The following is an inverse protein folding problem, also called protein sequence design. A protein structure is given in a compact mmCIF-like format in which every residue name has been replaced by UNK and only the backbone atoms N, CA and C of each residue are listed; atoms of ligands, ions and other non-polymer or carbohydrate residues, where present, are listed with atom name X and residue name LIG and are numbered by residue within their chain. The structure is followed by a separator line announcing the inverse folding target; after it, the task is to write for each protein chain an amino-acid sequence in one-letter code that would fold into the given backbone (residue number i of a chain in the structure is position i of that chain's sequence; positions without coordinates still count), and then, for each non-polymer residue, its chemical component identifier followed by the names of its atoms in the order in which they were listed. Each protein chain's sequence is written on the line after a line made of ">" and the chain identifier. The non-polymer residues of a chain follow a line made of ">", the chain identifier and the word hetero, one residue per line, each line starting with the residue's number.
data_IF_803819583591
#
_entry.id   IF_803819583591
#
_cell.length_a   1.000
_cell.length_b   1.000
_cell.length_c   1.000
_cell.angle_alpha   90.00
_cell.angle_beta   90.00
_cell.angle_gamma   90.00
#
_symmetry.space_group_name_H-M   'P 1'
#
loop_
_entity.id
_entity.type
_entity.pdbx_description
1 polymer ?
#
# COMPACT_ATOMS: atom_id res chain seq x y z
N UNK A 1 -54.38 9.60 -8.33
CA UNK A 1 -53.85 8.46 -8.57
C UNK A 1 -53.16 7.76 -8.97
N UNK A 2 -51.85 6.95 -7.76
CA UNK A 2 -50.90 5.75 -8.44
C UNK A 2 -49.80 6.65 -9.61
N UNK A 3 -48.54 6.12 -8.99
CA UNK A 3 -48.25 5.05 -8.76
C UNK A 3 -46.33 5.48 -8.32
N UNK A 4 -46.59 5.43 -7.69
CA UNK A 4 -44.91 4.82 -6.46
C UNK A 4 -44.31 3.56 -7.65
N UNK A 5 -42.50 3.87 -8.12
CA UNK A 5 -41.58 3.07 -7.96
C UNK A 5 -40.22 3.94 -8.36
N UNK A 6 -39.68 3.15 -7.41
CA UNK A 6 -38.86 2.27 -6.87
C UNK A 6 -37.44 3.07 -7.24
N UNK A 7 -36.95 3.51 -6.11
CA UNK A 7 -35.28 3.85 -6.06
C UNK A 7 -34.57 2.39 -5.80
N UNK A 8 -34.14 1.85 -7.28
CA UNK A 8 -32.86 0.67 -7.00
C UNK A 8 -31.54 1.33 -6.53
N UNK A 9 -31.37 0.99 -5.05
CA UNK A 9 -30.17 1.20 -4.72
C UNK A 9 -28.85 0.57 -5.50
N UNK A 10 -28.31 1.24 -6.72
CA UNK A 10 -27.13 0.37 -6.85
C UNK A 10 -26.23 0.74 -6.19
N UNK A 11 -25.59 0.38 -5.30
CA UNK A 11 -24.40 -0.21 -4.80
C UNK A 11 -23.45 -0.24 -5.91
N UNK A 12 -22.71 0.65 -6.17
CA UNK A 12 -21.33 0.57 -6.62
C UNK A 12 -20.26 -0.13 -6.00
N UNK A 13 -19.85 -1.48 -5.97
CA UNK A 13 -18.33 -2.12 -5.78
C UNK A 13 -17.51 -1.27 -6.02
N UNK A 14 -16.78 -0.64 -5.09
CA UNK A 14 -16.08 -0.06 -4.59
C UNK A 14 -14.65 -1.20 -4.98
N UNK A 15 -14.28 -0.98 -6.47
CA UNK A 15 -13.10 -2.07 -6.92
C UNK A 15 -11.95 -2.16 -5.12
N UNK A 16 -11.56 -2.82 -4.43
CA UNK A 16 -10.84 -3.05 -4.06
C UNK A 16 -9.34 -3.39 -4.66
N UNK A 17 -8.29 -3.05 -4.80
CA UNK A 17 -6.81 -3.22 -5.10
C UNK A 17 -6.79 -3.96 -4.34
N UNK A 18 -6.61 -5.53 -4.62
CA UNK A 18 -6.21 -6.36 -3.85
C UNK A 18 -4.65 -7.02 -4.49
N UNK A 19 -3.30 -6.32 -4.20
CA UNK A 19 -2.32 -7.07 -4.11
C UNK A 19 -2.43 -8.48 -3.74
N UNK A 20 -2.44 -9.43 -4.37
CA UNK A 20 -2.73 -10.38 -4.11
C UNK A 20 -1.07 -10.90 -3.53
N UNK A 21 -0.56 -11.42 -2.70
CA UNK A 21 0.40 -11.54 -2.18
C UNK A 21 0.09 -13.28 -2.24
N UNK A 22 0.74 -14.11 -3.56
CA UNK A 22 0.32 -15.42 -4.22
C UNK A 22 1.47 -16.45 -3.28
N UNK A 23 0.92 -16.90 -2.45
CA UNK A 23 1.73 -18.15 -1.70
C UNK A 23 1.46 -19.30 -2.63
N UNK A 24 1.83 -19.97 -3.72
CA UNK A 24 1.88 -21.22 -4.22
C UNK A 24 2.37 -22.28 -3.18
N UNK A 25 1.32 -22.63 -2.42
CA UNK A 25 1.82 -23.69 -1.46
C UNK A 25 1.21 -24.96 -2.37
N UNK A 26 2.54 -25.68 -3.15
CA UNK A 26 2.57 -27.32 -3.50
C UNK A 26 3.10 -28.08 -2.36
N UNK A 27 2.07 -28.63 -1.54
CA UNK A 27 2.00 -29.63 -0.96
C UNK A 27 3.03 -30.87 -1.21
N UNK A 28 3.83 -31.22 -0.78
CA UNK A 28 4.93 -32.47 -1.08
C UNK A 28 4.56 -33.84 -1.33
N UNK A 29 4.23 -34.26 -1.67
CA UNK A 29 3.11 -35.53 -2.25
C UNK A 29 3.99 -36.69 -1.20
N UNK A 30 3.16 -37.13 -0.40
CA UNK A 30 3.31 -38.45 0.69
C UNK A 30 4.45 -39.66 0.00
N UNK A 31 5.34 -40.19 0.80
CA UNK A 31 6.06 -41.00 0.45
C UNK A 31 5.53 -42.41 0.58
N UNK A 32 5.48 -43.29 -0.39
CA UNK A 32 4.90 -44.46 -0.48
C UNK A 32 5.25 -45.30 0.54
N UNK A 33 4.04 -46.29 1.23
CA UNK A 33 4.41 -46.99 2.12
C UNK A 33 5.54 -48.25 1.98
N UNK A 34 6.33 -48.40 3.07
CA UNK A 34 7.24 -49.62 3.21
C UNK A 34 6.64 -51.02 3.31
N UNK A 35 6.82 -51.40 2.97
CA UNK A 35 6.53 -53.72 2.77
C UNK A 35 6.99 -54.12 3.81
N UNK A 36 5.66 -54.81 5.11
CA UNK A 36 6.57 -55.26 5.95
C UNK A 36 7.87 -56.22 6.15
N UNK A 37 8.65 -56.19 6.86
CA UNK A 37 9.24 -57.32 7.18
C UNK A 37 8.78 -58.58 7.71
N UNK A 38 9.59 -59.93 6.84
CA UNK A 38 9.44 -61.19 7.21
C UNK A 38 9.21 -62.23 9.01
N UNK A 39 8.77 -63.03 9.67
CA UNK A 39 8.41 -63.55 10.56
C UNK A 39 9.99 -64.25 10.97
N UNK A 40 10.40 -63.68 12.32
CA UNK A 40 11.03 -64.31 13.64
C UNK A 40 10.32 -65.26 14.48
N UNK A 41 11.23 -66.21 14.20
CA UNK A 41 10.75 -67.73 15.76
C UNK A 41 11.02 -67.22 16.89
N UNK A 42 10.33 -68.14 17.35
CA UNK A 42 10.39 -67.71 18.85
C UNK A 42 11.89 -68.70 19.37
N UNK A 43 12.38 -67.74 20.31
CA UNK A 43 13.28 -68.26 21.96
C UNK A 43 12.85 -68.32 22.64
N UNK A 44 13.34 -69.37 23.67
CA UNK A 44 12.97 -69.97 24.68
C UNK A 44 12.97 -68.64 26.14
N UNK A 45 12.14 -68.86 27.17
CA UNK A 45 12.30 -68.51 28.41
C UNK A 45 13.55 -68.40 28.76
N UNK A 46 14.14 -67.09 29.65
CA UNK A 46 15.08 -67.13 30.42
C UNK A 46 14.83 -66.12 32.08
N UNK A 47 15.40 -66.96 33.28
CA UNK A 47 14.70 -66.52 34.46
C UNK A 47 14.95 -65.11 34.67
N UNK A 48 13.79 -64.87 35.81
CA UNK A 48 13.23 -63.17 35.92
C UNK A 48 14.83 -62.33 37.09
N UNK A 49 15.05 -61.10 36.56
CA UNK A 49 15.80 -60.50 37.17
C UNK A 49 15.14 -59.85 38.21
N UNK A 50 15.90 -59.54 39.48
CA UNK A 50 14.95 -58.62 40.23
C UNK A 50 14.84 -56.77 39.59
N UNK A 51 13.29 -56.29 39.73
CA UNK A 51 12.97 -55.09 39.86
C UNK A 51 14.27 -54.02 39.85
N UNK A 52 14.68 -53.76 38.49
CA UNK A 52 14.87 -52.35 38.06
C UNK A 52 14.25 -50.94 38.98
N UNK A 53 14.45 -50.44 39.56
CA UNK A 53 14.17 -48.99 39.69
C UNK A 53 13.66 -48.57 38.41
N UNK A 54 12.29 -47.78 38.17
CA UNK A 54 12.05 -47.00 36.76
C UNK A 54 12.79 -45.84 37.19
N UNK A 55 13.53 -45.54 36.07
CA UNK A 55 14.56 -44.27 35.51
C UNK A 55 13.33 -43.46 35.25
N UNK A 56 13.51 -41.72 35.20
CA UNK A 56 12.85 -40.71 35.05
C UNK A 56 12.64 -41.47 33.11
N UNK A 57 11.30 -41.22 33.21
CA UNK A 57 10.53 -41.50 31.94
C UNK A 57 10.93 -40.44 31.01
N UNK A 58 11.55 -41.12 29.77
CA UNK A 58 11.84 -39.77 28.59
C UNK A 58 10.81 -38.75 28.52
N UNK A 59 11.33 -37.25 28.21
CA UNK A 59 10.15 -36.30 27.84
C UNK A 59 9.53 -37.16 26.43
N UNK A 60 8.12 -37.08 26.76
CA UNK A 60 7.44 -37.46 25.31
C UNK A 60 7.74 -36.66 24.33
N UNK A 61 7.78 -37.07 22.85
CA UNK A 61 8.31 -36.27 21.54
C UNK A 61 7.78 -34.99 21.65
N UNK A 62 8.17 -34.10 21.72
CA UNK A 62 8.39 -32.56 21.28
C UNK A 62 7.34 -32.60 20.43
N UNK A 63 6.18 -32.57 20.11
CA UNK A 63 5.49 -32.03 19.33
C UNK A 63 6.36 -30.41 18.44
N UNK A 64 6.48 -30.59 16.89
CA UNK A 64 6.99 -29.72 16.77
C UNK A 64 5.74 -28.56 16.79
N UNK A 65 6.17 -27.33 16.97
CA UNK A 65 4.76 -26.05 16.76
C UNK A 65 4.80 -25.82 14.76
N UNK A 66 3.60 -25.81 14.69
CA UNK A 66 3.46 -25.87 13.01
C UNK A 66 2.67 -24.55 12.71
N UNK A 67 3.59 -23.33 12.56
CA UNK A 67 2.78 -21.66 12.13
C UNK A 67 2.15 -21.94 11.00
N UNK A 68 0.60 -21.42 11.64
CA UNK A 68 -0.41 -21.31 10.60
C UNK A 68 -0.16 -19.46 10.67
N UNK A 69 -0.85 -19.70 8.95
CA UNK A 69 -1.09 -18.24 8.30
C UNK A 69 -2.75 -18.04 9.01
N UNK A 70 -2.41 -16.38 8.96
CA UNK A 70 -3.65 -15.69 9.80
C UNK A 70 -4.33 -14.55 8.88
N UNK A 71 -5.12 -14.32 8.43
CA UNK A 71 -5.85 -13.04 7.26
C UNK A 71 -6.16 -12.39 8.31
N UNK A 72 -6.03 -11.21 7.84
CA UNK A 72 -7.19 -9.76 8.72
C UNK A 72 -7.33 -9.00 7.30
N UNK A 73 -8.83 -8.11 7.73
CA UNK A 73 -9.29 -7.38 6.35
C UNK A 73 -9.98 -6.32 7.32
N UNK A 74 -9.85 -5.09 6.83
CA UNK A 74 -10.72 -4.13 7.31
C UNK A 74 -10.34 -2.62 6.35
N UNK A 75 -11.46 -1.60 6.16
CA UNK A 75 -11.53 -0.35 5.57
C UNK A 75 -11.43 0.77 6.56
N UNK A 76 -10.51 1.90 5.65
CA UNK A 76 -10.15 3.13 6.04
C UNK A 76 -9.47 3.85 4.86
N UNK A 77 -9.59 5.07 5.31
CA UNK A 77 -8.78 6.09 3.59
C UNK A 77 -9.47 5.83 2.43
N UNK A 78 -11.37 5.23 2.63
CA UNK A 78 -11.46 5.30 1.32
C UNK A 78 -11.28 3.79 0.77
N UNK A 79 -10.38 2.65 1.23
CA UNK A 79 -9.43 1.36 0.78
C UNK A 79 -9.46 0.25 1.13
N UNK A 80 -9.62 -0.32 1.03
CA UNK A 80 -9.43 -1.83 1.54
C UNK A 80 -8.11 -2.10 2.36
N UNK A 81 -7.68 -2.92 3.29
CA UNK A 81 -6.94 -2.63 4.26
C UNK A 81 -6.76 -4.72 4.68
N UNK A 82 -5.70 -5.05 4.54
CA UNK A 82 -5.34 -6.39 4.45
C UNK A 82 -3.90 -6.64 5.01
N UNK A 83 -4.00 -7.79 5.91
CA UNK A 83 -3.10 -8.44 6.45
C UNK A 83 -3.02 -9.52 6.84
N UNK A 84 -1.62 -10.05 7.11
CA UNK A 84 -1.04 -11.79 7.34
C UNK A 84 -0.14 -11.66 8.02
N UNK A 85 0.48 -12.79 9.14
CA UNK A 85 1.20 -12.81 9.83
C UNK A 85 1.07 -14.54 9.92
N UNK A 86 2.06 -15.22 11.11
CA UNK A 86 1.64 -16.61 11.36
C UNK A 86 1.95 -16.08 12.67
N UNK A 87 0.95 -17.58 13.43
CA UNK A 87 0.75 -18.14 14.61
C UNK A 87 2.27 -18.40 15.08
N UNK A 88 2.63 -17.98 16.30
CA UNK A 88 3.88 -18.40 17.01
C UNK A 88 3.48 -19.50 18.42
N UNK A 89 4.49 -20.26 18.78
CA UNK A 89 4.25 -20.96 20.32
C UNK A 89 3.11 -19.65 21.32
N UNK A 90 4.08 -18.23 21.09
CA UNK A 90 3.44 -17.10 22.16
C UNK A 90 2.29 -16.40 21.67
N UNK A 91 1.82 -16.40 20.08
CA UNK A 91 0.87 -15.32 19.65
C UNK A 91 -0.17 -16.31 18.60
N UNK A 92 -1.34 -17.04 18.95
CA UNK A 92 -2.23 -17.32 18.45
C UNK A 92 -2.80 -16.82 17.78
N UNK A 93 -4.25 -17.40 16.54
CA UNK A 93 -4.79 -16.54 15.86
C UNK A 93 -5.57 -15.39 16.71
N UNK A 94 -6.25 -15.38 17.88
CA UNK A 94 -6.88 -14.22 18.28
C UNK A 94 -6.07 -13.14 18.64
N UNK A 95 -4.83 -13.18 19.46
CA UNK A 95 -3.96 -12.57 19.49
C UNK A 95 -3.23 -11.71 17.80
N UNK A 96 -3.25 -12.35 16.73
CA UNK A 96 -3.19 -11.77 16.10
C UNK A 96 -4.25 -10.69 15.27
N UNK A 97 -5.34 -11.77 15.19
CA UNK A 97 -6.78 -10.53 14.78
C UNK A 97 -6.70 -9.18 15.85
N UNK A 98 -6.47 -9.55 17.09
CA UNK A 98 -6.13 -8.19 18.31
C UNK A 98 -5.36 -7.17 17.83
N UNK A 99 -4.31 -7.32 17.38
CA UNK A 99 -3.07 -6.76 16.41
C UNK A 99 -3.73 -6.14 15.57
N UNK A 100 -4.56 -6.96 14.74
CA UNK A 100 -5.19 -5.80 12.86
C UNK A 100 -6.16 -5.10 13.64
N UNK A 101 -6.84 -5.46 14.43
CA UNK A 101 -7.93 -4.36 15.36
C UNK A 101 -7.20 -3.12 15.37
N UNK A 102 -6.05 -3.33 16.08
CA UNK A 102 -5.13 -2.38 16.71
C UNK A 102 -4.83 -1.40 15.63
N UNK A 103 -3.93 -2.26 14.79
CA UNK A 103 -3.46 -1.43 13.43
C UNK A 103 -4.63 -0.58 12.36
N UNK A 104 -5.21 -1.34 12.58
CA UNK A 104 -6.88 -0.90 11.76
C UNK A 104 -7.08 0.41 12.29
N UNK A 105 -7.02 0.51 13.47
CA UNK A 105 -7.83 1.65 15.01
C UNK A 105 -6.25 2.85 14.62
N UNK A 106 -5.56 2.72 14.08
CA UNK A 106 -4.30 3.30 14.14
C UNK A 106 -4.55 3.93 12.71
N UNK A 107 -4.70 3.35 11.88
CA UNK A 107 -4.82 3.89 10.11
C UNK A 107 -5.98 4.65 10.22
N UNK A 108 -7.38 4.50 11.28
CA UNK A 108 -8.37 5.58 11.11
C UNK A 108 -8.02 6.52 11.75
N UNK A 109 -7.51 6.26 12.88
CA UNK A 109 -6.63 7.40 14.09
C UNK A 109 -6.12 8.28 12.62
N UNK A 110 -5.00 8.19 11.99
CA UNK A 110 -4.42 8.87 10.66
C UNK A 110 -5.31 9.45 9.99
N UNK A 111 -5.89 8.82 9.56
CA UNK A 111 -7.00 9.46 8.42
C UNK A 111 -8.28 10.77 9.01
N UNK A 112 -8.58 10.45 10.37
CA UNK A 112 -9.27 11.38 11.00
C UNK A 112 -8.17 13.14 10.73
N UNK A 113 -7.03 12.55 11.70
CA UNK A 113 -6.08 13.87 11.61
C UNK A 113 -6.19 14.42 10.24
N UNK A 114 -6.06 13.53 9.10
CA UNK A 114 -5.24 14.06 7.90
C UNK A 114 -5.95 14.60 7.08
N UNK A 115 -7.51 13.75 7.00
CA UNK A 115 -8.00 14.10 5.74
C UNK A 115 -8.67 15.44 5.83
N UNK A 116 -9.23 15.63 4.31
CA UNK A 116 -9.97 17.17 4.02
C UNK A 116 -11.47 16.69 4.37
N UNK A 117 -11.76 15.76 4.56
CA UNK A 117 -13.44 15.64 4.70
C UNK A 117 -14.36 15.94 6.01
N UNK A 118 -13.15 16.03 7.13
CA UNK A 118 -13.75 16.31 8.34
C UNK A 118 -12.98 17.77 8.64
N UNK A 119 -13.98 18.74 8.71
CA UNK A 119 -13.75 20.10 9.28
C UNK A 119 -12.69 20.12 10.34
N UNK A 120 -13.02 19.06 11.48
CA UNK A 120 -12.10 19.09 12.17
C UNK A 120 -10.69 18.94 12.35
N UNK A 121 -10.28 18.18 11.64
CA UNK A 121 -9.11 17.38 11.16
C UNK A 121 -7.92 18.57 10.85
N UNK A 122 -6.83 18.19 11.38
CA UNK A 122 -6.04 19.09 11.35
C UNK A 122 -5.59 20.00 10.09
N UNK A 123 -5.61 19.09 8.52
CA UNK A 123 -5.64 19.55 7.03
C UNK A 123 -6.66 20.46 6.73
N UNK A 124 -7.89 20.22 7.33
CA UNK A 124 -9.02 21.03 7.35
C UNK A 124 -9.28 22.24 7.76
N UNK A 125 -8.28 22.79 8.95
CA UNK A 125 -7.95 23.89 9.60
C UNK A 125 -6.96 24.94 9.18
N UNK A 126 -5.82 24.18 8.64
CA UNK A 126 -4.72 24.53 7.36
C UNK A 126 -5.43 25.36 6.42
N UNK A 127 -6.60 24.25 5.57
CA UNK A 127 -7.30 25.11 4.34
C UNK A 127 -8.14 25.88 5.02
N UNK A 128 -8.51 25.96 5.91
CA UNK A 128 -9.29 26.94 6.56
C UNK A 128 -9.08 28.32 6.93
N UNK A 129 -7.65 28.41 6.75
CA UNK A 129 -6.58 29.37 7.78
C UNK A 129 -5.74 29.96 6.13
N UNK A 130 -6.28 29.45 4.96
CA UNK A 130 -5.65 29.73 4.12
C UNK A 130 -5.58 31.03 3.59
N UNK A 131 -4.34 32.18 3.09
CA UNK A 131 -3.93 33.55 3.12
C UNK A 131 -4.37 34.31 4.34
N UNK A 132 -4.21 33.67 5.38
CA UNK A 132 -4.64 34.38 6.50
C UNK A 132 -3.72 34.35 7.96
N UNK A 133 -3.40 32.94 8.02
CA UNK A 133 -2.66 32.85 9.65
C UNK A 133 -1.68 31.55 9.34
N UNK A 134 -0.50 31.15 10.15
CA UNK A 134 -0.37 29.84 10.14
C UNK A 134 -1.04 29.01 11.33
N UNK A 135 -1.71 27.51 11.31
CA UNK A 135 -1.99 26.94 11.86
C UNK A 135 -1.18 25.90 12.86
N UNK A 136 -0.81 25.79 14.29
CA UNK A 136 -0.18 24.71 14.74
C UNK A 136 -1.02 23.31 14.74
N UNK A 137 -0.19 22.57 13.95
CA UNK A 137 -0.82 20.98 13.99
C UNK A 137 0.43 19.99 14.13
N UNK A 138 -0.21 19.11 15.10
CA UNK A 138 0.38 17.63 15.35
C UNK A 138 1.80 17.35 14.98
N UNK A 139 2.36 16.23 15.88
CA UNK A 139 3.65 16.19 14.94
C UNK A 139 4.00 15.38 13.65
N UNK A 140 2.57 14.38 13.71
CA UNK A 140 2.69 13.55 12.31
C UNK A 140 2.14 14.33 11.45
N UNK A 141 0.94 15.29 11.23
CA UNK A 141 0.83 15.88 10.13
C UNK A 141 1.74 17.04 9.86
N UNK A 142 2.43 17.70 10.56
CA UNK A 142 4.05 18.40 10.62
C UNK A 142 4.75 17.04 9.62
N UNK A 143 5.34 16.04 9.75
CA UNK A 143 6.44 15.61 9.53
C UNK A 143 5.52 14.94 7.77
N UNK A 144 4.73 14.91 8.05
CA UNK A 144 3.92 14.46 6.37
C UNK A 144 3.66 15.31 5.56
N UNK A 145 3.76 16.68 5.81
CA UNK A 145 3.60 17.96 5.30
C UNK A 145 4.88 18.16 4.93
N UNK A 146 5.43 17.98 5.71
CA UNK A 146 6.97 18.27 5.65
C UNK A 146 8.11 17.11 4.61
N UNK A 147 7.65 15.94 4.57
CA UNK A 147 7.84 15.04 3.88
C UNK A 147 7.38 15.06 2.30
N UNK A 148 5.67 15.96 2.51
CA UNK A 148 5.76 16.05 1.15
C UNK A 148 6.22 17.07 0.74
N UNK A 149 6.56 18.20 1.18
CA UNK A 149 7.19 19.48 0.35
C UNK A 149 8.67 19.14 0.17
N UNK A 150 9.37 17.94 0.94
CA UNK A 150 10.26 17.39 0.40
C UNK A 150 10.19 16.68 -1.36
N UNK A 151 9.51 15.96 -1.11
CA UNK A 151 8.74 15.09 -2.37
C UNK A 151 8.63 16.29 -3.50
N UNK A 152 7.90 17.18 -3.09
CA UNK A 152 7.48 18.55 -4.29
C UNK A 152 8.63 18.85 -4.58
N UNK A 153 10.08 19.28 -3.84
CA UNK A 153 11.34 19.75 -4.48
C UNK A 153 11.82 19.19 -5.56
N UNK A 154 12.14 17.60 -4.66
CA UNK A 154 13.57 16.39 -5.60
C UNK A 154 12.36 16.35 -6.83
N UNK A 155 11.02 16.76 -7.05
CA UNK A 155 10.34 16.28 -8.03
C UNK A 155 10.21 17.47 -8.92
N UNK A 156 10.47 18.85 -8.55
CA UNK A 156 10.19 20.03 -9.29
C UNK A 156 8.84 20.36 -9.48
N UNK A 157 7.84 19.44 -8.30
CA UNK A 157 6.57 20.32 -8.29
C UNK A 157 5.69 18.88 -9.02
N UNK A 158 6.53 18.00 -9.44
CA UNK A 158 5.31 16.38 -10.13
C UNK A 158 4.77 16.09 -9.02
N UNK A 159 5.43 15.85 -7.50
CA UNK A 159 4.49 15.83 -6.54
C UNK A 159 4.23 16.82 -6.06
N UNK A 160 2.74 17.17 -5.69
CA UNK A 160 2.72 18.63 -5.37
C UNK A 160 0.92 18.33 -4.56
N UNK A 161 1.20 18.66 -3.00
CA UNK A 161 -0.08 18.39 -2.38
C UNK A 161 -1.24 19.79 -2.65
N UNK A 162 -0.67 20.75 -3.01
CA UNK A 162 -2.04 21.80 -3.51
C UNK A 162 -2.78 21.39 -4.81
N UNK A 163 -2.70 20.22 -5.05
CA UNK A 163 -3.18 19.65 -6.52
C UNK A 163 -4.37 20.29 -5.88
N UNK A 164 -5.36 19.79 -4.55
CA UNK A 164 -6.55 19.91 -4.11
C UNK A 164 -6.87 21.05 -4.53
N UNK A 165 -6.51 22.35 -4.70
CA UNK A 165 -6.92 23.43 -5.44
C UNK A 165 -7.79 23.13 -6.42
N UNK A 166 -7.76 22.34 -7.24
CA UNK A 166 -7.74 21.63 -8.43
C UNK A 166 -9.14 21.12 -8.46
N UNK A 167 -9.67 20.39 -6.84
CA UNK A 167 -10.32 19.87 -6.85
C UNK A 167 -12.01 20.03 -7.04
N UNK A 168 -13.08 19.29 -7.38
CA UNK A 168 -14.55 19.78 -8.11
C UNK A 168 -14.09 20.14 -9.66
N UNK A 169 -12.52 20.03 -9.91
CA UNK A 169 -12.96 20.19 -11.24
C UNK A 169 -12.93 18.85 -12.00
N UNK A 170 -12.26 18.12 -11.81
CA UNK A 170 -12.39 16.38 -12.15
C UNK A 170 -12.78 15.92 -10.92
N UNK A 171 -13.66 14.69 -11.69
CA UNK A 171 -14.71 14.29 -11.17
C UNK A 171 -14.38 12.55 -11.03
N UNK A 172 -13.82 11.70 -10.16
CA UNK A 172 -13.26 9.68 -10.22
C UNK A 172 -14.01 9.56 -9.44
N UNK A 173 -14.84 9.75 -8.51
CA UNK A 173 -15.26 9.04 -7.18
C UNK A 173 -16.99 9.13 -7.30
N UNK A 174 -17.33 9.36 -6.33
CA UNK A 174 -19.17 8.93 -5.65
C UNK A 174 -19.75 10.03 -6.99
N UNK A 175 -18.87 11.53 -6.89
CA UNK A 175 -19.42 12.32 -7.94
C UNK A 175 -19.16 12.44 -9.47
N UNK A 176 -18.94 11.07 -9.75
CA UNK A 176 -18.00 10.63 -11.03
C UNK A 176 -18.97 11.10 -11.92
N UNK A 177 -18.36 12.04 -13.15
CA UNK A 177 -18.58 12.95 -14.69
C UNK A 177 -17.86 12.46 -15.18
N UNK A 178 -18.43 11.55 -16.46
CA UNK A 178 -17.36 11.62 -17.71
C UNK A 178 -16.90 13.08 -18.44
N UNK A 179 -16.97 14.24 -17.92
CA UNK A 179 -16.83 14.80 -18.80
C UNK A 179 -15.91 15.95 -18.37
N UNK A 180 -14.57 15.96 -19.01
CA UNK A 180 -13.53 16.75 -19.04
C UNK A 180 -13.83 18.19 -18.79
N UNK A 181 -13.13 18.70 -17.69
CA UNK A 181 -13.21 20.30 -17.13
C UNK A 181 -12.47 21.10 -18.53
N UNK A 182 -13.46 22.61 -18.55
CA UNK A 182 -12.56 23.17 -20.34
C UNK A 182 -11.28 23.24 -19.93
N UNK A 183 -10.25 23.96 -20.92
CA UNK A 183 -9.05 24.61 -20.88
C UNK A 183 -9.25 25.89 -19.79
N UNK A 184 -10.46 26.73 -19.71
CA UNK A 184 -10.99 27.65 -19.39
C UNK A 184 -10.82 27.74 -17.98
N UNK A 185 -11.48 26.68 -17.36
CA UNK A 185 -11.72 26.38 -15.96
C UNK A 185 -10.51 25.93 -15.35
N UNK A 186 -9.66 24.97 -15.66
CA UNK A 186 -8.24 24.63 -15.59
C UNK A 186 -7.74 25.58 -14.83
N UNK A 187 -7.08 26.20 -16.12
CA UNK A 187 -6.19 27.31 -15.98
C UNK A 187 -6.55 28.34 -15.17
N UNK A 188 -8.25 28.75 -14.80
CA UNK A 188 -8.52 29.51 -13.96
C UNK A 188 -7.96 29.39 -12.52
N UNK A 189 -8.08 27.98 -11.88
CA UNK A 189 -7.23 27.38 -10.55
C UNK A 189 -5.92 26.61 -10.82
N UNK A 190 -5.14 26.42 -12.10
CA UNK A 190 -3.99 26.10 -12.13
C UNK A 190 -3.21 27.16 -11.40
N UNK A 191 -3.00 28.52 -11.61
CA UNK A 191 -2.13 29.73 -10.90
C UNK A 191 -2.40 29.40 -9.19
N UNK A 192 -2.96 28.91 -9.08
CA UNK A 192 -3.10 29.03 -7.45
C UNK A 192 -2.73 27.61 -6.91
N UNK A 193 -2.23 26.77 -7.93
CA UNK A 193 -1.42 25.16 -6.99
C UNK A 193 -0.06 25.75 -7.39
N UNK A 194 0.69 25.21 -6.14
CA UNK A 194 2.07 25.34 -6.23
C UNK A 194 2.50 25.06 -4.74
N UNK A 195 3.47 24.07 -4.38
CA UNK A 195 3.72 23.99 -3.24
C UNK A 195 4.45 24.94 -2.19
N UNK A 196 5.28 25.89 -3.18
CA UNK A 196 5.56 26.92 -2.75
C UNK A 196 5.41 28.08 -1.62
N UNK A 197 3.49 27.68 -2.03
CA UNK A 197 2.26 28.62 -1.00
C UNK A 197 2.58 27.92 0.47
N UNK A 198 2.74 27.17 0.48
CA UNK A 198 3.08 26.16 2.14
C UNK A 198 3.98 26.39 2.70
N UNK A 199 3.98 27.08 3.73
CA UNK A 199 5.13 27.55 4.06
C UNK A 199 4.94 26.66 5.80
N UNK A 200 6.36 26.47 6.02
CA UNK A 200 6.66 25.49 7.01
C UNK A 200 7.27 26.20 8.43
N UNK A 201 6.89 26.39 10.15
CA UNK A 201 8.38 26.63 10.69
C UNK A 201 7.96 25.25 11.92
N UNK A 202 9.26 24.79 11.84
CA UNK A 202 9.55 23.44 12.76
C UNK A 202 9.65 24.14 13.58
N UNK A 203 10.01 24.95 14.55
CA UNK A 203 9.96 25.37 16.02
C UNK A 203 9.03 25.36 16.37
N UNK A 204 7.86 26.07 15.91
CA UNK A 204 6.59 25.86 15.83
C UNK A 204 5.93 25.32 15.73
N UNK A 205 6.34 24.43 14.84
CA UNK A 205 5.31 22.96 14.27
C UNK A 205 3.82 23.83 14.02
N UNK A 206 4.09 24.75 12.98
CA UNK A 206 3.26 25.28 12.29
C UNK A 206 3.09 25.13 10.40
N UNK A 207 2.09 25.49 10.15
CA UNK A 207 1.57 25.30 8.23
C UNK A 207 0.97 26.48 8.16
N UNK A 208 1.60 27.09 7.21
CA UNK A 208 0.72 28.63 6.89
C UNK A 208 0.86 28.49 5.04
N UNK A 209 -0.63 28.38 4.69
CA UNK A 209 -1.08 28.56 2.77
C UNK A 209 -1.24 30.35 3.07
N UNK A 210 -0.22 30.70 1.78
CA UNK A 210 0.10 32.47 1.62
C UNK A 210 -0.98 32.62 0.43
N UNK A 211 -1.54 31.93 -0.06
CA UNK A 211 -2.61 32.29 -1.19
C UNK A 211 -3.91 31.66 -0.46
N UNK A 212 -4.87 32.64 -0.26
CA UNK A 212 -6.17 32.05 -0.21
C UNK A 212 -7.09 31.38 -0.59
N UNK A 213 -6.56 31.07 -1.73
CA UNK A 213 -7.78 29.88 -3.07
C UNK A 213 -6.60 28.85 -2.93
N UNK A 214 -5.25 28.81 -2.36
CA UNK A 214 -4.85 27.24 -2.30
C UNK A 214 -5.21 26.32 -1.33
N UNK A 215 -5.13 25.05 -1.58
CA UNK A 215 -5.63 24.16 -0.78
C UNK A 215 -5.11 22.84 -0.63
N UNK A 216 -5.00 22.00 0.27
CA UNK A 216 -3.78 21.33 0.54
C UNK A 216 -4.91 19.72 0.51
N UNK A 217 -4.34 18.62 0.03
CA UNK A 217 -4.89 17.34 0.71
C UNK A 217 -3.72 16.09 0.55
N UNK A 218 -4.03 15.57 2.15
CA UNK A 218 -2.84 14.67 1.90
C UNK A 218 -3.09 13.14 1.48
N UNK A 219 -3.87 12.98 0.71
CA UNK A 219 -4.22 11.88 0.03
C UNK A 219 -3.49 11.57 -0.87
N UNK A 220 -2.20 11.86 -1.56
CA UNK A 220 -1.12 11.21 -2.21
C UNK A 220 -0.15 10.51 -1.38
N UNK A 221 -0.07 10.50 0.14
CA UNK A 221 0.97 10.46 0.96
C UNK A 221 0.60 10.04 2.08
N UNK A 222 -0.57 10.44 2.88
CA UNK A 222 -0.93 10.02 4.12
C UNK A 222 -0.99 8.63 4.59
N UNK A 223 -1.30 7.41 2.90
CA UNK A 223 -1.67 6.53 3.34
C UNK A 223 -0.25 5.21 3.17
N UNK A 224 0.42 5.51 2.58
CA UNK A 224 1.99 5.66 3.24
C UNK A 224 2.74 5.44 4.13
N UNK A 225 2.25 7.09 5.32
CA UNK A 225 2.35 7.28 6.87
C UNK A 225 1.75 6.20 7.55
N UNK A 226 0.11 5.81 7.15
CA UNK A 226 -0.97 5.13 8.06
C UNK A 226 -0.05 3.97 8.15
N UNK A 227 -0.06 3.18 6.67
CA UNK A 227 0.82 1.81 6.69
C UNK A 227 1.71 2.06 7.36
N UNK A 228 2.61 2.72 7.92
CA UNK A 228 3.98 2.51 8.60
C UNK A 228 3.87 2.38 9.91
N UNK A 229 2.35 3.79 10.26
CA UNK A 229 2.16 3.36 12.04
C UNK A 229 1.54 2.01 11.96
N UNK A 230 0.53 1.29 11.15
CA UNK A 230 0.51 0.11 11.39
C UNK A 230 1.40 -1.12 11.57
N UNK A 231 2.16 -0.80 10.77
CA UNK A 231 3.39 -1.66 10.93
C UNK A 231 3.55 -1.42 11.94
N UNK A 232 4.30 -0.76 12.78
CA UNK A 232 4.66 -0.45 14.04
C UNK A 232 3.64 -1.47 15.32
N UNK A 233 2.44 -0.41 15.03
CA UNK A 233 1.58 -1.67 15.93
C UNK A 233 2.14 -3.18 15.95
N UNK A 234 2.01 -3.31 14.66
CA UNK A 234 2.03 -5.27 14.64
C UNK A 234 3.47 -5.15 15.41
N UNK A 235 4.17 -4.38 14.66
CA UNK A 235 5.56 -4.80 15.26
C UNK A 235 5.70 -4.52 17.03
N UNK A 236 5.52 -3.64 17.75
CA UNK A 236 5.12 -3.55 19.30
C UNK A 236 4.35 -4.89 19.60
N UNK A 237 2.88 -5.12 19.13
CA UNK A 237 2.27 -6.82 19.22
C UNK A 237 3.74 -7.76 19.37
N UNK A 238 5.07 -7.57 18.91
CA UNK A 238 5.80 -9.01 19.27
C UNK A 238 5.72 -9.60 17.52
N UNK A 239 4.94 -9.58 17.02
CA UNK A 239 5.02 -9.91 15.76
C UNK A 239 6.02 -9.54 14.53
N UNK A 240 7.12 -10.42 14.63
CA UNK A 240 8.13 -10.85 13.97
C UNK A 240 8.06 -10.75 12.27
N UNK A 241 7.22 -11.19 11.82
CA UNK A 241 6.83 -11.49 10.47
C UNK A 241 5.68 -11.11 9.89
N UNK A 242 5.16 -10.05 8.90
CA UNK A 242 3.99 -9.80 8.61
C UNK A 242 3.83 -8.83 7.31
N UNK A 243 2.79 -8.65 7.03
CA UNK A 243 2.27 -7.67 5.64
C UNK A 243 1.31 -7.19 6.58
N UNK A 244 1.28 -5.61 5.83
CA UNK A 244 0.42 -4.94 6.28
C UNK A 244 0.02 -3.59 4.62
N UNK A 245 -1.23 -3.94 4.59
CA UNK A 245 -1.63 -3.50 3.21
C UNK A 245 -2.81 -2.48 3.47
N UNK A 246 -2.61 -1.12 2.63
CA UNK A 246 -3.81 -0.29 2.59
C UNK A 246 -4.16 -0.11 1.14
N UNK A 247 -5.26 -0.04 -0.07
CA UNK A 247 -4.68 -0.25 -1.10
C UNK A 247 -3.86 -0.64 -2.05
N UNK A 248 -3.00 0.46 -2.83
CA UNK A 248 -2.14 -0.03 -3.39
C UNK A 248 -0.64 0.16 -2.30
N UNK A 249 -0.36 0.62 -1.38
CA UNK A 249 0.49 1.16 -0.24
C UNK A 249 0.40 -0.30 0.57
N UNK A 250 1.89 -0.85 0.71
CA UNK A 250 2.47 -2.24 1.33
C UNK A 250 3.61 -2.20 2.09
N UNK A 251 3.38 -2.66 3.05
CA UNK A 251 4.88 -3.04 3.79
C UNK A 251 5.21 -4.48 4.47
N UNK A 252 6.45 -4.98 4.46
CA UNK A 252 6.55 -6.35 4.76
C UNK A 252 6.88 -6.45 5.73
N UNK A 253 7.54 -6.91 7.06
CA UNK A 253 8.29 -7.45 8.11
C UNK A 253 8.70 -8.47 7.55
N UNK A 254 10.07 -8.88 7.96
CA UNK A 254 11.09 -10.19 8.31
C UNK A 254 10.65 -11.11 6.88
N UNK A 255 10.80 -12.29 7.65
CA UNK A 255 10.62 -13.59 6.31
C UNK A 255 9.43 -14.53 6.89
N UNK A 256 8.85 -15.44 6.27
CA UNK A 256 7.51 -16.20 6.26
C UNK A 256 8.64 -17.71 7.03
N UNK A 257 7.82 -18.75 8.40
CA UNK A 257 8.61 -19.70 8.85
C UNK A 257 9.18 -20.90 8.03
N UNK A 258 9.04 -20.66 6.35
CA UNK A 258 10.20 -21.46 5.59
C UNK A 258 11.45 -20.55 5.55
N UNK A 259 11.65 -19.61 6.33
CA UNK A 259 12.67 -18.70 5.73
C UNK A 259 12.72 -17.56 4.79
N UNK A 260 11.37 -18.15 3.72
CA UNK A 260 11.53 -17.59 2.46
C UNK A 260 10.70 -15.90 2.55
N UNK A 261 11.08 -15.06 2.16
CA UNK A 261 10.64 -13.47 2.11
C UNK A 261 9.45 -13.47 1.51
N UNK A 262 8.69 -12.41 1.81
CA UNK A 262 7.13 -12.37 1.13
C UNK A 262 7.25 -12.09 -0.35
N UNK A 263 6.01 -12.78 -0.92
CA UNK A 263 6.39 -11.81 -2.49
C UNK A 263 4.82 -10.92 -2.67
N UNK A 264 5.60 -9.63 -2.98
CA UNK A 264 4.13 -8.99 -3.78
C UNK A 264 4.12 -9.32 -5.18
N UNK A 265 2.70 -8.94 -5.87
CA UNK A 265 2.73 -9.37 -7.08
C UNK A 265 2.82 -7.62 -7.56
N UNK A 266 3.40 -7.15 -9.03
CA UNK A 266 3.24 -5.77 -9.60
C UNK A 266 1.73 -6.29 -10.49
N UNK A 267 0.88 -5.34 -10.26
CA UNK A 267 -0.62 -5.49 -10.68
C UNK A 267 -0.20 -5.02 -12.39
N UNK A 268 -0.44 -5.65 -13.19
CA UNK A 268 -1.21 -5.56 -14.06
C UNK A 268 -1.78 -4.20 -14.86
N UNK A 269 -1.83 -2.90 -15.27
CA UNK A 269 -2.87 -2.03 -15.75
C UNK A 269 -3.84 -2.00 -15.99
N UNK A 270 -3.76 -3.22 -17.19
CA UNK A 270 -4.58 -3.58 -17.88
C UNK A 270 -5.70 -4.88 -17.72
N UNK A 271 -4.70 -5.79 -16.82
CA UNK A 271 -5.26 -7.04 -16.44
C UNK A 271 -6.51 -7.14 -15.72
N UNK A 272 -6.98 -8.44 -15.40
CA UNK A 272 -8.51 -8.27 -14.69
C UNK A 272 -7.79 -7.89 -13.04
N UNK A 273 -8.66 -7.69 -12.13
CA UNK A 273 -8.51 -7.43 -10.66
C UNK A 273 -7.94 -8.73 -10.01
N UNK A 274 -6.76 -8.50 -9.26
CA UNK A 274 -5.84 -9.27 -8.98
C UNK A 274 -4.52 -10.03 -10.00
N UNK A 275 -5.04 -9.77 -11.21
CA UNK A 275 -3.87 -9.72 -12.23
C UNK A 275 -2.87 -9.16 -12.08
N UNK A 276 -1.24 -9.55 -12.30
CA UNK A 276 -0.02 -8.99 -12.28
C UNK A 276 0.95 -9.74 -12.93
N UNK A 277 1.74 -8.73 -13.81
CA UNK A 277 2.73 -9.14 -14.62
C UNK A 277 4.02 -9.60 -14.33
N UNK A 278 4.35 -9.28 -12.95
CA UNK A 278 5.67 -9.60 -12.11
C UNK A 278 5.18 -9.60 -10.88
N UNK A 279 6.31 -10.65 -10.57
CA UNK A 279 6.50 -10.58 -8.84
C UNK A 279 7.65 -10.58 -8.24
N UNK A 280 8.12 -9.62 -6.68
CA UNK A 280 9.38 -9.51 -6.42
C UNK A 280 9.32 -9.92 -4.77
N UNK A 281 10.36 -10.16 -4.24
CA UNK A 281 10.79 -10.63 -3.10
C UNK A 281 10.61 -9.52 -2.33
N UNK A 282 10.06 -9.26 -1.68
CA UNK A 282 10.16 -8.30 -0.32
C UNK A 282 9.88 -8.67 1.17
N UNK A 283 11.18 -7.97 1.74
CA UNK A 283 11.15 -8.06 3.54
C UNK A 283 11.63 -6.89 3.83
N UNK A 284 11.09 -6.64 4.77
CA UNK A 284 11.51 -5.34 5.64
C UNK A 284 11.71 -4.07 4.75
N UNK A 285 10.41 -4.11 3.80
CA UNK A 285 10.40 -2.92 2.29
C UNK A 285 8.67 -2.67 2.45
N UNK A 286 8.86 -1.82 1.97
CA UNK A 286 7.37 -1.20 1.44
C UNK A 286 7.54 -1.02 0.30
N UNK A 287 6.18 -1.17 -0.79
CA UNK A 287 5.92 -0.62 -1.89
C UNK A 287 4.39 0.20 -1.82
N UNK A 288 4.24 1.28 -2.82
CA UNK A 288 3.31 1.66 -3.43
C UNK A 288 3.14 1.98 -4.84
N UNK A 289 1.75 1.99 -4.79
CA UNK A 289 1.55 1.80 -6.68
C UNK A 289 0.88 2.80 -7.08
N UNK A 290 0.95 3.51 -7.82
CA UNK A 290 0.47 4.56 -8.63
C UNK A 290 -0.03 4.43 -9.97
N UNK A 291 -1.49 4.44 -10.30
CA UNK A 291 -1.90 3.73 -11.02
C UNK A 291 -3.04 4.36 -12.00
N UNK A 292 -3.21 4.32 -13.50
CA UNK A 292 -3.94 4.99 -14.36
C UNK A 292 -5.52 4.73 -14.20
N UNK A 293 -5.38 3.45 -13.89
CA UNK A 293 -6.86 2.72 -13.88
C UNK A 293 -7.53 2.51 -12.54
N UNK A 294 -7.04 3.27 -11.38
CA UNK A 294 -8.05 3.29 -9.82
C UNK A 294 -8.78 3.95 -9.61
N UNK A 295 -8.83 5.11 -10.62
CA UNK A 295 -10.15 6.09 -10.34
C UNK A 295 -10.04 7.04 -11.60
N UNK A 296 -10.18 6.22 -12.50
CA UNK A 296 -10.75 6.53 -13.98
C UNK A 296 -12.16 6.30 -14.79
N UNK A 297 -12.24 7.43 -15.85
CA UNK A 297 -12.93 7.22 -17.01
C UNK A 297 -12.31 7.24 -18.45
N UNK A 298 -13.32 6.69 -19.40
CA UNK A 298 -12.82 6.37 -20.89
C UNK A 298 -13.97 7.12 -21.89
N UNK A 299 -13.57 8.51 -22.44
CA UNK A 299 -14.00 9.59 -22.96
C UNK A 299 -13.09 9.63 -24.57
N UNK A 300 -13.73 8.88 -26.01
CA UNK A 300 -13.49 9.14 -27.06
C UNK A 300 -11.99 8.66 -26.97
N UNK A 301 -11.85 7.13 -26.36
CA UNK A 301 -10.95 6.35 -26.51
C UNK A 301 -9.37 6.70 -25.63
N UNK A 302 -10.17 7.94 -25.24
CA UNK A 302 -9.05 8.36 -24.29
C UNK A 302 -9.79 8.32 -22.65
N UNK A 303 -8.19 7.65 -21.76
CA UNK A 303 -8.26 7.51 -20.38
C UNK A 303 -8.38 8.62 -19.44
N UNK A 304 -9.41 9.00 -18.66
CA UNK A 304 -8.82 10.37 -17.73
C UNK A 304 -8.56 9.49 -16.07
N UNK A 305 -7.85 10.30 -15.33
CA UNK A 305 -8.00 9.30 -14.35
C UNK A 305 -7.45 10.24 -13.33
N UNK A 306 -7.41 9.80 -11.87
CA UNK A 306 -7.00 11.18 -10.80
C UNK A 306 -5.41 11.72 -10.31
N UNK A 307 -4.26 10.54 -11.09
CA UNK A 307 -3.20 11.47 -10.94
C UNK A 307 -2.63 12.75 -11.95
N UNK A 308 -3.28 13.68 -11.35
CA UNK A 308 -3.22 14.84 -12.25
C UNK A 308 -1.92 15.66 -11.79
N UNK A 309 -1.25 15.74 -13.04
CA UNK A 309 -0.15 16.75 -13.05
C UNK A 309 -0.53 18.45 -12.96
N UNK A 310 0.05 18.51 -11.56
CA UNK A 310 -0.12 19.62 -10.98
C UNK A 310 0.80 21.04 -11.73
N UNK A 311 1.19 20.96 -12.87
CA UNK A 311 2.24 21.71 -13.83
C UNK A 311 1.34 22.21 -15.35
N UNK A 312 -0.11 21.20 -15.34
CA UNK A 312 -0.93 21.33 -16.66
C UNK A 312 -2.22 21.58 -16.16
N UNK A 313 -2.76 20.63 -14.78
CA UNK A 313 -3.67 20.48 -14.55
C UNK A 313 -4.84 19.18 -15.29
N UNK A 314 -3.60 18.58 -16.41
CA UNK A 314 -4.78 17.23 -17.04
C UNK A 314 -4.06 15.82 -15.77
N UNK A 315 -4.52 14.71 -16.31
CA UNK A 315 -4.14 13.31 -15.75
C UNK A 315 -3.09 13.11 -16.80
N UNK A 316 -1.84 12.52 -15.91
CA UNK A 316 -0.41 12.52 -16.51
C UNK A 316 -1.03 11.88 -17.66
N UNK A 317 -0.09 11.31 -18.47
CA UNK A 317 -0.12 10.34 -19.82
C UNK A 317 1.10 9.83 -20.18
N UNK A 318 2.48 9.93 -18.97
CA UNK A 318 3.65 8.94 -19.54
C UNK A 318 3.61 7.56 -19.14
N UNK A 319 2.62 7.77 -18.20
CA UNK A 319 2.71 6.12 -17.33
C UNK A 319 1.43 5.47 -17.06
N UNK A 320 1.22 4.05 -17.34
CA UNK A 320 0.13 3.50 -17.04
C UNK A 320 0.16 3.09 -15.32
N UNK A 321 1.38 2.43 -15.36
CA UNK A 321 1.28 1.95 -13.30
C UNK A 321 3.13 2.55 -13.23
N UNK A 322 3.50 2.40 -11.77
CA UNK A 322 4.35 2.91 -11.29
C UNK A 322 4.60 2.42 -9.94
N UNK A 323 5.49 1.47 -9.69
CA UNK A 323 5.79 0.70 -8.12
C UNK A 323 6.78 1.05 -7.95
N UNK A 324 7.09 1.73 -6.42
CA UNK A 324 8.11 2.51 -5.64
C UNK A 324 8.25 1.47 -5.10
N UNK A 325 9.81 0.63 -4.70
CA UNK A 325 10.07 -0.28 -3.52
C UNK A 325 10.69 0.78 -2.78
N UNK A 326 10.37 1.33 -1.42
CA UNK A 326 10.97 2.03 -0.52
C UNK A 326 11.51 1.60 1.16
N UNK A 327 12.34 2.11 1.85
CA UNK A 327 12.52 1.45 3.34
C UNK A 327 11.04 1.74 4.03
N UNK A 328 10.15 2.67 3.67
CA UNK A 328 8.83 3.20 4.59
C UNK A 328 8.07 3.33 3.33
N UNK A 329 6.73 3.28 3.42
CA UNK A 329 5.59 3.28 3.02
C UNK A 329 5.56 4.45 2.78
N UNK A 330 5.50 5.55 3.79
CA UNK A 330 5.31 6.93 3.44
C UNK A 330 6.22 7.50 2.49
N UNK A 331 7.65 6.97 2.10
CA UNK A 331 8.33 7.37 1.10
C UNK A 331 8.56 7.01 -0.11
N UNK A 332 7.65 5.66 -0.29
CA UNK A 332 7.19 5.20 -1.25
C UNK A 332 5.90 5.54 -1.93
N UNK A 333 4.87 5.95 -1.19
CA UNK A 333 3.44 6.97 -1.38
C UNK A 333 3.69 8.51 -1.72
N UNK A 334 5.48 9.14 -1.47
CA UNK A 334 5.12 10.12 -1.19
C UNK A 334 5.90 10.57 -2.74
N UNK A 335 6.41 9.50 -3.33
CA UNK A 335 7.17 9.66 -5.01
C UNK A 335 6.67 8.83 -6.17
N UNK A 336 5.87 7.90 -5.96
CA UNK A 336 5.15 7.46 -6.87
C UNK A 336 4.09 8.00 -7.95
N UNK A 337 3.62 9.11 -7.54
CA UNK A 337 2.85 9.56 -8.21
C UNK A 337 3.78 10.81 -8.99
N UNK A 338 4.88 11.15 -8.25
CA UNK A 338 6.01 11.94 -9.14
C UNK A 338 6.68 11.66 -10.15
N UNK A 339 6.78 10.32 -10.11
CA UNK A 339 7.50 8.96 -10.90
C UNK A 339 6.36 8.89 -11.96
N UNK A 340 5.27 8.48 -11.90
CA UNK A 340 4.35 8.38 -12.83
C UNK A 340 4.38 9.58 -13.69
N UNK A 341 4.41 10.82 -13.13
CA UNK A 341 3.92 11.84 -13.88
C UNK A 341 5.20 12.35 -14.79
N UNK A 342 6.30 12.57 -14.29
CA UNK A 342 7.74 12.22 -14.91
C UNK A 342 7.85 11.56 -15.99
N UNK A 343 7.21 10.03 -15.98
CA UNK A 343 7.41 8.79 -17.06
C UNK A 343 9.38 8.32 -16.87
N UNK A 344 9.23 7.37 -17.39
CA UNK A 344 10.19 6.45 -17.25
C UNK A 344 11.74 6.97 -17.20
N UNK A 345 12.54 7.84 -17.57
CA UNK A 345 13.57 8.41 -18.03
C UNK A 345 13.51 9.61 -16.88
N UNK A 346 13.24 10.27 -16.71
CA UNK A 346 13.17 11.31 -15.87
C UNK A 346 13.42 10.84 -13.92
N UNK A 347 11.54 9.96 -14.10
CA UNK A 347 11.04 9.02 -12.96
C UNK A 347 12.61 8.06 -12.39
N UNK A 348 12.86 7.07 -13.42
CA UNK A 348 14.15 6.49 -12.90
C UNK A 348 15.29 7.40 -12.09
N UNK A 349 15.58 8.46 -13.35
CA UNK A 349 16.65 9.36 -12.94
C UNK A 349 16.34 9.88 -11.07
N UNK A 350 14.74 10.18 -11.04
CA UNK A 350 14.93 10.93 -9.81
C UNK A 350 14.97 9.46 -8.84
N UNK A 351 14.68 8.29 -9.16
CA UNK A 351 14.66 7.31 -8.04
C UNK A 351 16.08 6.80 -7.47
N UNK A 352 17.25 6.64 -8.71
CA UNK A 352 17.90 6.35 -8.82
C UNK A 352 19.13 7.53 -7.55
N UNK A 353 18.61 8.46 -7.78
CA UNK A 353 19.52 9.58 -6.89
C UNK A 353 19.14 9.46 -5.59
N UNK A 354 18.04 8.82 -5.25
CA UNK A 354 17.41 8.66 -3.31
C UNK A 354 17.83 7.47 -3.17
N UNK A 355 18.47 7.09 -2.13
CA UNK A 355 18.89 6.13 -1.38
C UNK A 355 18.22 5.03 -0.77
N UNK A 356 18.16 3.62 -1.11
CA UNK A 356 17.46 2.95 -0.98
C UNK A 356 15.81 2.47 -1.37
N UNK A 357 15.68 3.36 -2.99
CA UNK A 357 14.86 3.35 -3.80
C UNK A 357 14.69 2.74 -4.97
N UNK A 358 13.86 1.70 -4.99
CA UNK A 358 13.62 1.11 -6.37
C UNK A 358 12.21 1.63 -7.23
N UNK A 359 12.41 1.30 -8.61
CA UNK A 359 10.79 1.63 -9.18
C UNK A 359 10.62 0.54 -10.42
N UNK A 360 9.38 0.18 -10.69
CA UNK A 360 8.82 -0.59 -11.51
C UNK A 360 8.13 0.33 -12.28
N UNK A 361 8.12 0.40 -13.46
CA UNK A 361 7.65 1.47 -14.63
C UNK A 361 6.97 0.82 -15.58
N UNK A 362 5.24 0.81 -15.90
CA UNK A 362 4.64 -0.02 -17.14
C UNK A 362 4.32 1.74 -17.60
N UNK A 363 5.08 2.08 -18.57
CA UNK A 363 5.04 3.63 -19.63
C UNK A 363 3.54 3.26 -20.66
N UNK A 364 3.53 4.44 -21.32
CA UNK A 364 2.40 4.43 -22.13
C UNK A 364 2.57 3.48 -23.19
N UNK A 365 3.43 3.47 -23.37
CA UNK A 365 3.81 2.28 -24.48
C UNK A 365 3.34 0.78 -24.01
N UNK A 366 3.37 0.64 -23.22
CA UNK A 366 3.06 -0.52 -22.47
C UNK A 366 4.47 -1.13 -22.05
N UNK A 367 5.73 -0.52 -22.54
CA UNK A 367 6.79 -0.82 -22.24
C UNK A 367 7.03 -0.79 -20.26
N UNK A 368 8.00 -1.79 -20.27
CA UNK A 368 8.51 -2.19 -18.50
C UNK A 368 9.82 -1.72 -18.59
N UNK A 369 10.03 -0.73 -17.48
CA UNK A 369 11.08 -0.22 -17.37
C UNK A 369 11.46 -0.54 -15.79
N UNK A 370 12.81 -0.63 -15.36
CA UNK A 370 13.21 -0.98 -13.95
C UNK A 370 14.60 -0.47 -13.77
N UNK A 371 14.30 -0.15 -12.16
CA UNK A 371 15.43 0.67 -11.48
C UNK A 371 16.91 -0.33 -11.32
N UNK A 372 17.88 0.04 -11.58
CA UNK A 372 19.49 -0.48 -11.68
C UNK A 372 19.34 -1.28 -9.86
N UNK A 373 18.51 -0.68 -9.01
CA UNK A 373 18.47 -1.48 -7.51
C UNK A 373 17.55 -2.56 -8.01
N UNK A 374 16.91 -2.99 -8.52
CA UNK A 374 15.73 -3.95 -8.70
C UNK A 374 16.09 -4.94 -9.64
N UNK A 375 17.39 -4.38 -10.65
CA UNK A 375 17.45 -5.73 -11.45
C UNK A 375 17.65 -6.90 -11.04
N UNK A 376 16.93 -7.88 -11.67
CA UNK A 376 16.89 -9.05 -11.26
C UNK A 376 16.71 -9.79 -9.61
N UNK A 377 15.63 -8.97 -9.35
CA UNK A 377 14.66 -8.96 -8.38
C UNK A 377 13.13 -9.13 -8.69
N UNK A 378 13.13 -8.00 -9.90
CA UNK A 378 11.59 -8.43 -10.22
C UNK A 378 11.86 -9.50 -11.57
N UNK A 379 10.50 -10.47 -10.98
CA UNK A 379 10.22 -11.76 -11.67
C UNK A 379 9.33 -11.85 -12.87
N UNK A 380 9.51 -11.83 -14.04
CA UNK A 380 7.91 -11.58 -14.76
C UNK A 380 7.18 -12.58 -15.14
N UNK A 381 6.09 -12.67 -14.95
CA UNK A 381 5.07 -13.81 -15.52
C UNK A 381 4.64 -13.54 -16.52
N UNK A 382 4.25 -12.60 -16.91
CA UNK A 382 4.07 -12.19 -18.81
C UNK A 382 4.39 -10.71 -19.22
N UNK A 383 4.01 -10.81 -20.47
CA UNK A 383 4.00 -9.09 -20.24
C UNK A 383 2.99 -8.67 -20.24
N UNK A 384 3.01 -7.17 -19.56
CA UNK A 384 1.44 -6.53 -19.22
C UNK A 384 0.85 -6.39 -19.98
N UNK A 385 -0.96 -6.72 -20.24
CA UNK A 385 -1.76 -6.81 -20.83
C UNK A 385 -1.77 -5.03 -21.44
N UNK A 386 -2.16 -5.12 -23.49
CA UNK A 386 -1.73 -4.29 -23.88
C UNK A 386 -3.46 -3.31 -23.85
N UNK A 387 -3.75 -2.07 -23.87
CA UNK A 387 -5.43 -1.57 -24.18
C UNK A 387 -5.21 0.08 -23.72
N UNK A 388 -6.85 0.70 -23.38
CA UNK A 388 -6.75 1.84 -22.98
C UNK A 388 -7.34 1.53 -21.53
#
# INVERSE_FOLDING_TARGET
>A
MKSSRGLATSIAQMAACVLLVACHDQAPSPPAPAAPPSSLTPIAAAAAAPPVEAGPTPPGPVVAFIPQRVTGEGHAMGTHLAFAAFTTPTLDAAALHTAYDAATAEIVRVEKVMTTWDPASEVSAVNAAAGKSAVAVGPETFLVIQEAQHASEISGGCFDITFETLHGLWKFDQDLDPHPPTAADIRAKLKDVGYGHVKLDAAARTVRIDDPRTRVSLGGIAKGYAVDRAAKVLADAGIASFYVQAGGDLYTRGVKPDGTPWQAGIRDPRGAEGDYFALMSVSDHAFSTAGDYERSYVVGGKRYHHIIDPHTGYPATASRSVTIWAPTALQADAIDDAVFILGPEKGLALVESIDGVGAVIVDASNKVWVSKRLEGQVHPVHPPHDGI
#
